data_IF_856996412998
#
_entry.id   IF_856996412998
#
_cell.length_a   1.000
_cell.length_b   1.000
_cell.length_c   1.000
_cell.angle_alpha   90.00
_cell.angle_beta   90.00
_cell.angle_gamma   90.00
#
_symmetry.space_group_name_H-M   'P 1'
#
loop_
_entity.id
_entity.type
_entity.pdbx_description
1 polymer ?
#
# COMPACT_ATOMS: atom_id res chain seq x y z
N UNK A 1 8.71 -14.33 -4.76
CA UNK A 1 8.08 -14.12 -3.70
C UNK A 1 6.81 -13.83 -3.60
N UNK A 2 5.89 -13.71 -2.33
CA UNK A 2 4.66 -13.59 -2.60
C UNK A 2 4.52 -12.31 -1.71
N UNK A 3 3.86 -11.62 -2.56
CA UNK A 3 4.25 -10.25 -2.50
C UNK A 3 2.23 -10.13 -2.08
N UNK A 4 1.71 -9.92 -0.89
CA UNK A 4 0.59 -9.37 -0.11
C UNK A 4 -0.16 -7.42 -0.35
N UNK A 5 -0.93 -7.59 -0.52
CA UNK A 5 -1.11 -5.86 -0.90
C UNK A 5 -2.27 -5.73 0.27
N UNK A 6 -1.90 -4.72 0.91
CA UNK A 6 -3.38 -3.87 1.62
C UNK A 6 -3.71 -2.63 1.18
N UNK A 7 -4.69 -2.16 0.76
CA UNK A 7 -5.08 -1.04 0.33
C UNK A 7 -6.42 0.02 1.42
N UNK A 8 -6.45 0.60 2.01
CA UNK A 8 -7.06 0.99 3.16
C UNK A 8 -8.14 2.07 2.01
N UNK A 9 -9.28 2.03 2.08
CA UNK A 9 -10.16 2.84 1.07
C UNK A 9 -11.64 3.51 1.63
N UNK A 10 -11.58 4.91 1.68
CA UNK A 10 -12.55 5.78 1.91
C UNK A 10 -13.04 7.59 1.34
N UNK A 11 -14.23 6.98 -0.10
CA UNK A 11 -14.19 7.92 -0.50
C UNK A 11 -13.85 8.16 -1.67
N UNK A 12 -12.93 6.81 -2.35
CA UNK A 12 -12.19 7.66 -3.64
C UNK A 12 -12.87 7.02 -4.96
N UNK A 13 -14.02 7.10 -5.15
CA UNK A 13 -14.71 6.94 -6.26
C UNK A 13 -13.91 7.37 -7.69
N UNK A 14 -13.89 9.06 -7.47
CA UNK A 14 -12.67 9.51 -8.71
C UNK A 14 -11.92 8.93 -8.94
N UNK A 15 -10.79 7.93 -8.42
CA UNK A 15 -9.80 7.86 -8.74
C UNK A 15 -9.60 6.41 -8.60
N UNK A 16 -10.42 5.76 -7.80
CA UNK A 16 -10.47 4.13 -7.32
C UNK A 16 -10.50 3.49 -8.62
N UNK A 17 -11.28 3.39 -10.16
CA UNK A 17 -11.25 2.36 -10.80
C UNK A 17 -9.68 2.63 -11.58
N UNK A 18 -9.20 3.83 -12.09
CA UNK A 18 -7.46 4.06 -12.10
C UNK A 18 -6.75 2.74 -11.54
N UNK A 19 -6.61 3.54 -10.21
CA UNK A 19 -5.82 2.71 -9.30
C UNK A 19 -5.80 1.11 -9.42
N UNK A 20 -7.58 0.47 -10.04
CA UNK A 20 -7.80 -1.06 -9.47
C UNK A 20 -7.39 -1.45 -10.39
N UNK A 21 -7.65 -1.22 -11.31
CA UNK A 21 -7.32 -1.40 -13.44
C UNK A 21 -5.53 -1.14 -13.43
N UNK A 22 -4.71 -0.46 -12.63
CA UNK A 22 -3.29 -0.46 -12.80
C UNK A 22 -2.65 -1.59 -11.70
N UNK A 23 -3.46 -2.67 -10.89
CA UNK A 23 -3.15 -3.10 -9.96
C UNK A 23 -3.43 -4.65 -11.09
N UNK A 24 -4.67 -4.71 -11.69
CA UNK A 24 -4.78 -5.61 -12.29
C UNK A 24 -4.09 -5.36 -13.74
N UNK A 25 -3.60 -5.12 -14.27
CA UNK A 25 -2.64 -4.80 -15.25
C UNK A 25 -1.20 -5.18 -15.10
N UNK A 26 -0.65 -5.73 -13.84
CA UNK A 26 0.50 -5.08 -13.88
C UNK A 26 1.38 -6.67 -14.09
N UNK A 27 2.76 -7.13 -14.82
CA UNK A 27 3.12 -7.75 -15.17
C UNK A 27 3.81 -8.81 -14.47
N UNK A 28 3.83 -8.74 -13.12
CA UNK A 28 3.35 -9.75 -12.12
C UNK A 28 2.43 -9.60 -11.37
N UNK A 29 1.20 -10.56 -11.05
CA UNK A 29 0.54 -10.54 -10.25
C UNK A 29 0.83 -10.56 -8.47
N UNK A 30 0.45 -9.65 -7.46
CA UNK A 30 0.42 -10.29 -6.32
C UNK A 30 0.08 -11.29 -6.29
N UNK A 31 0.45 -11.87 -4.96
CA UNK A 31 -0.67 -13.22 -4.59
C UNK A 31 -1.93 -12.89 -3.82
N UNK A 32 -2.20 -11.73 -3.04
CA UNK A 32 -2.97 -11.44 -2.43
C UNK A 32 -3.23 -9.94 -2.13
N UNK A 33 -4.32 -9.38 -2.48
CA UNK A 33 -4.48 -7.83 -2.81
C UNK A 33 -6.30 -7.87 -1.57
N UNK A 34 -5.87 -7.04 -0.32
CA UNK A 34 -7.11 -6.78 0.22
C UNK A 34 -7.60 -5.18 -0.07
N UNK A 35 -8.21 -4.60 -0.35
CA UNK A 35 -9.60 -3.57 -0.43
C UNK A 35 -10.06 -3.20 0.77
N UNK A 36 -9.61 -2.48 1.79
CA UNK A 36 -10.33 -2.09 2.91
C UNK A 36 -11.50 -1.26 2.56
N UNK A 37 -12.24 -0.97 2.40
CA UNK A 37 -13.44 -0.14 2.61
C UNK A 37 -13.83 0.01 3.89
N UNK A 38 -13.17 0.82 4.32
CA UNK A 38 -13.54 1.92 5.76
C UNK A 38 -14.80 2.91 5.92
N UNK A 39 -15.76 2.49 5.63
CA UNK A 39 -17.35 3.25 6.00
C UNK A 39 -16.92 4.66 4.61
N UNK A 40 -16.89 4.02 3.52
CA UNK A 40 -16.95 4.65 2.08
C UNK A 40 -18.15 4.82 2.05
N UNK A 41 -18.84 6.31 1.94
CA UNK A 41 -20.07 6.83 1.77
C UNK A 41 -20.97 7.20 0.26
N UNK A 42 -19.73 6.92 -1.00
CA UNK A 42 -19.55 6.94 -2.29
C UNK A 42 -19.59 5.83 -2.81
N UNK A 43 -19.48 5.76 -3.94
CA UNK A 43 -19.64 4.82 -4.90
C UNK A 43 -18.24 3.50 -5.47
N UNK A 44 -17.36 3.90 -4.45
CA UNK A 44 -15.98 3.44 -4.44
C UNK A 44 -16.15 1.99 -4.16
N UNK A 45 -16.78 1.29 -3.07
CA UNK A 45 -17.03 0.01 -3.31
C UNK A 45 -17.38 -0.83 -4.11
N UNK A 46 -18.47 -0.20 -4.93
CA UNK A 46 -18.95 -0.79 -6.04
C UNK A 46 -18.36 -0.77 -7.35
N UNK A 47 -17.81 0.07 -7.24
CA UNK A 47 -16.48 0.21 -8.53
C UNK A 47 -15.61 -0.69 -8.52
N UNK A 48 -14.66 -1.09 -7.52
CA UNK A 48 -13.89 -2.12 -6.90
C UNK A 48 -14.21 -3.17 -7.51
N UNK A 49 -15.61 -3.57 -6.73
CA UNK A 49 -15.96 -4.90 -6.88
C UNK A 49 -16.84 -5.03 -8.01
N UNK A 50 -17.00 -4.29 -8.89
CA UNK A 50 -17.25 -4.71 -10.76
C UNK A 50 -16.02 -4.85 -11.49
N UNK A 51 -14.37 -4.47 -11.36
CA UNK A 51 -13.77 -4.68 -11.99
C UNK A 51 -13.16 -5.29 -11.53
N UNK A 52 -13.26 -6.46 -10.28
CA UNK A 52 -12.36 -7.35 -10.25
C UNK A 52 -12.76 -8.41 -10.16
N UNK A 53 -14.70 -8.36 -10.41
CA UNK A 53 -15.01 -9.65 -11.19
C UNK A 53 -14.56 -11.12 -10.94
N UNK A 54 -13.83 -11.60 -11.72
CA UNK A 54 -13.19 -13.06 -11.35
C UNK A 54 -11.94 -12.97 -11.08
N UNK A 55 -11.46 -11.62 -11.00
CA UNK A 55 -9.95 -11.57 -9.84
C UNK A 55 -9.91 -12.69 -8.34
N UNK A 56 -9.41 -13.58 -8.71
CA UNK A 56 -9.93 -14.48 -7.31
C UNK A 56 -8.40 -14.57 -5.95
N UNK A 57 -7.90 -13.42 -6.77
CA UNK A 57 -6.78 -13.03 -5.66
C UNK A 57 -6.73 -11.32 -5.27
N UNK A 58 -7.60 -10.89 -5.79
CA UNK A 58 -7.98 -9.72 -4.96
C UNK A 58 -9.97 -10.00 -4.42
N UNK A 59 -9.37 -8.94 -3.33
CA UNK A 59 -11.16 -8.97 -2.33
C UNK A 59 -11.34 -8.06 -1.57
N UNK A 60 -12.69 -7.07 -1.16
CA UNK A 60 -13.02 -6.34 -0.80
C UNK A 60 -13.50 -6.51 0.86
N UNK A 61 -12.73 -5.94 1.50
CA UNK A 61 -13.37 -6.31 2.97
C UNK A 61 -14.09 -4.65 3.45
N UNK A 62 -15.18 -5.64 4.27
CA UNK A 62 -15.50 -4.28 4.98
C UNK A 62 -15.12 -3.77 6.57
N UNK A 63 -14.89 -2.89 6.74
CA UNK A 63 -14.20 -2.40 8.11
C UNK A 63 -15.12 -0.94 8.47
N UNK A 64 -15.24 -0.69 9.73
CA UNK A 64 -16.32 -0.16 10.51
C UNK A 64 -15.37 0.53 11.45
N UNK A 65 -14.74 1.47 11.20
CA UNK A 65 -13.86 2.45 12.23
C UNK A 65 -14.79 3.57 13.24
N UNK A 66 -14.76 3.16 14.53
CA UNK A 66 -15.95 3.67 15.60
C UNK A 66 -15.03 5.33 15.71
N UNK A 67 -13.75 5.36 15.99
CA UNK A 67 -13.58 6.50 16.36
C UNK A 67 -13.53 7.87 15.57
N UNK A 68 -13.43 8.71 16.37
CA UNK A 68 -13.09 10.53 15.80
C UNK A 68 -11.78 10.67 14.62
N UNK A 69 -11.66 11.45 13.81
CA UNK A 69 -10.81 11.40 13.34
C UNK A 69 -9.58 12.16 14.00
N UNK A 70 -8.69 11.27 13.76
CA UNK A 70 -7.42 11.19 14.05
C UNK A 70 -6.52 11.02 13.05
N UNK A 71 -5.95 11.81 12.36
CA UNK A 71 -4.79 11.87 11.30
C UNK A 71 -4.22 10.91 11.56
N UNK A 72 -3.45 9.99 10.47
CA UNK A 72 -3.01 8.99 10.41
C UNK A 72 -3.51 7.93 11.04
N UNK A 73 -4.55 7.61 11.56
CA UNK A 73 -5.06 6.41 12.90
C UNK A 73 -5.89 5.87 11.80
N UNK A 74 -6.78 6.37 11.32
CA UNK A 74 -7.31 5.20 10.55
C UNK A 74 -6.87 4.76 9.46
N UNK A 75 -6.34 5.02 8.56
CA UNK A 75 -5.57 4.43 7.79
C UNK A 75 -4.63 3.30 8.33
N UNK A 76 -3.80 3.54 8.82
CA UNK A 76 -3.23 2.22 9.73
C UNK A 76 -4.34 1.00 10.43
N UNK A 77 -5.20 1.55 11.20
CA UNK A 77 -6.64 0.39 11.39
C UNK A 77 -6.71 0.01 10.22
N UNK A 78 -7.18 0.55 9.53
CA UNK A 78 -7.77 0.05 8.02
C UNK A 78 -7.00 -0.98 7.47
N UNK A 79 -5.88 -0.63 7.71
CA UNK A 79 -4.57 -1.80 7.48
C UNK A 79 -4.20 -3.08 8.02
N UNK A 80 -4.16 -2.52 9.21
CA UNK A 80 -4.19 -3.71 10.23
C UNK A 80 -5.46 -4.28 10.69
N UNK A 81 -6.86 -3.97 9.59
CA UNK A 81 -7.65 -4.53 10.10
C UNK A 81 -7.62 -6.03 8.83
N UNK A 82 -7.02 -5.28 7.34
CA UNK A 82 -6.68 -5.90 5.88
C UNK A 82 -5.83 -7.36 6.24
N UNK A 83 -4.55 -6.82 7.19
CA UNK A 83 -3.76 -7.81 7.36
C UNK A 83 -4.01 -9.16 8.28
N UNK A 84 -5.41 -9.23 9.16
CA UNK A 84 -5.61 -10.04 9.74
C UNK A 84 -6.53 -10.69 9.15
N UNK A 85 -7.21 -10.34 8.10
CA UNK A 85 -7.47 -10.88 6.66
C UNK A 85 -7.21 -11.82 5.53
N UNK A 86 -5.73 -11.53 5.87
CA UNK A 86 -4.98 -12.17 4.86
C UNK A 86 -4.81 -13.64 5.20
N UNK A 87 -5.44 -14.51 4.07
CA UNK A 87 -5.24 -15.82 4.04
C UNK A 87 -3.74 -16.35 3.30
N UNK A 88 -2.63 -15.36 2.78
CA UNK A 88 -1.83 -16.03 2.46
C UNK A 88 -0.41 -15.22 3.20
N UNK A 89 0.28 -16.29 3.82
CA UNK A 89 1.77 -15.88 4.47
C UNK A 89 2.41 -14.77 2.90
N UNK A 90 3.07 -13.64 3.75
CA UNK A 90 3.54 -13.13 2.47
C UNK A 90 5.33 -13.14 2.94
N UNK A 91 5.94 -12.99 1.67
CA UNK A 91 7.34 -12.30 2.19
C UNK A 91 7.61 -10.73 1.72
N UNK A 92 6.64 -10.40 1.20
CA UNK A 92 6.38 -8.72 0.91
C UNK A 92 5.31 -8.53 1.44
N UNK A 93 4.70 -7.36 2.13
CA UNK A 93 3.84 -6.82 2.78
C UNK A 93 3.60 -5.11 2.17
N UNK A 94 2.65 -5.30 1.09
CA UNK A 94 2.67 -3.83 0.65
C UNK A 94 1.41 -2.46 1.20
N UNK A 95 1.63 -1.71 1.48
CA UNK A 95 0.59 -0.66 2.23
C UNK A 95 0.35 0.18 0.53
N UNK A 96 -0.50 0.20 0.19
CA UNK A 96 -0.79 1.35 -0.85
C UNK A 96 -2.31 2.31 -1.09
N UNK A 97 -2.28 3.34 -1.17
CA UNK A 97 -3.48 4.19 -1.14
C UNK A 97 -4.63 4.09 -2.40
N UNK A 98 -5.86 4.06 -2.23
CA UNK A 98 -6.64 3.58 -3.20
C UNK A 98 -6.72 4.41 -3.93
N UNK A 99 -5.94 6.01 -4.24
CA UNK A 99 -5.93 6.67 -5.24
C UNK A 99 -4.67 6.55 -6.23
N UNK A 100 -3.57 5.44 -5.77
CA UNK A 100 -2.88 5.51 -6.62
C UNK A 100 -2.36 4.67 -8.13
N UNK A 101 -2.04 5.04 -8.94
CA UNK A 101 -2.11 4.38 -10.25
C UNK A 101 -0.41 4.36 -10.51
N UNK A 102 -0.45 2.67 -10.02
CA UNK A 102 0.71 2.22 -10.50
C UNK A 102 1.38 1.55 -12.05
N UNK A 103 2.62 2.01 -12.37
CA UNK A 103 3.57 1.67 -13.46
C UNK A 103 2.77 -0.36 -14.02
N UNK A 104 3.08 -0.78 -14.84
CA UNK A 104 3.12 -2.06 -14.92
C UNK A 104 3.67 -2.97 -14.83
N UNK A 105 4.86 -2.24 -14.49
CA UNK A 105 6.17 -3.53 -14.20
C UNK A 105 6.70 -3.06 -12.44
N UNK A 106 4.90 -2.34 -11.55
CA UNK A 106 5.85 -1.78 -10.44
C UNK A 106 5.72 -2.69 -9.26
N UNK A 107 5.04 -4.37 -9.39
CA UNK A 107 5.35 -4.98 -8.72
C UNK A 107 6.55 -6.02 -8.71
N UNK A 108 7.12 -6.08 -10.19
CA UNK A 108 8.04 -6.86 -10.79
C UNK A 108 9.37 -6.20 -10.31
N UNK A 109 9.06 -4.64 -9.86
CA UNK A 109 10.49 -4.08 -9.77
C UNK A 109 10.73 -3.51 -8.39
N UNK A 110 9.57 -3.75 -7.24
CA UNK A 110 9.99 -4.46 -5.79
C UNK A 110 10.33 -6.12 -5.68
N UNK A 111 10.03 -6.42 -6.33
CA UNK A 111 10.29 -7.80 -6.22
C UNK A 111 12.02 -7.90 -6.39
N UNK A 112 12.29 -7.14 -7.65
CA UNK A 112 13.42 -7.18 -7.81
C UNK A 112 14.73 -6.41 -6.53
N UNK A 113 14.43 -5.53 -6.35
CA UNK A 113 14.92 -4.93 -5.03
C UNK A 113 15.14 -5.74 -4.19
N UNK A 114 13.92 -6.21 -3.47
CA UNK A 114 14.53 -7.29 -2.49
C UNK A 114 14.88 -8.26 -2.97
N UNK A 115 14.94 -9.12 -4.06
CA UNK A 115 15.69 -10.28 -3.96
C UNK A 115 17.22 -9.88 -4.59
N UNK A 116 17.78 -8.54 -4.59
CA UNK A 116 18.94 -8.05 -5.19
C UNK A 116 19.66 -7.63 -3.88
N UNK A 117 19.02 -7.20 -3.10
CA UNK A 117 19.34 -6.58 -1.56
C UNK A 117 18.77 -7.15 -0.16
N UNK A 118 19.56 -8.19 0.48
CA UNK A 118 18.08 -9.13 1.58
C UNK A 118 18.36 -7.81 2.76
N UNK A 119 19.31 -6.94 2.90
CA UNK A 119 19.58 -5.72 3.49
C UNK A 119 18.16 -4.67 3.68
N UNK A 120 17.64 -4.91 2.46
CA UNK A 120 16.33 -4.06 1.98
C UNK A 120 15.21 -4.18 2.86
N UNK A 121 14.84 -3.20 3.76
CA UNK A 121 13.81 -3.22 4.45
C UNK A 121 12.38 -3.33 4.01
N UNK A 122 12.50 -1.64 3.34
CA UNK A 122 11.46 -1.00 3.10
C UNK A 122 11.69 -0.30 1.88
N UNK A 123 10.81 -0.89 0.70
CA UNK A 123 11.28 -0.08 -0.85
C UNK A 123 10.56 0.65 -1.11
N UNK A 124 10.25 1.61 -2.41
CA UNK A 124 8.76 2.12 -2.46
C UNK A 124 9.13 2.71 -4.09
N UNK A 125 8.50 3.38 -4.24
CA UNK A 125 8.70 4.63 -5.74
C UNK A 125 8.53 5.75 -5.77
N UNK A 126 8.73 6.79 -6.82
CA UNK A 126 8.72 8.11 -6.45
C UNK A 126 7.17 8.26 -6.83
N UNK A 127 6.69 9.28 -6.12
CA UNK A 127 5.28 9.88 -6.29
C UNK A 127 4.61 10.88 -7.24
N UNK A 128 4.01 10.84 -8.47
CA UNK A 128 3.62 11.93 -9.52
C UNK A 128 2.55 12.16 -9.35
N UNK A 129 2.15 13.67 -9.26
CA UNK A 129 0.76 14.50 -9.24
C UNK A 129 0.43 14.77 -10.65
N UNK A 130 -1.05 14.48 -11.46
CA UNK A 130 -1.17 15.17 -12.49
C UNK A 130 -1.46 16.14 -12.21
N UNK A 131 -0.58 17.07 -13.05
CA UNK A 131 -1.01 18.96 -13.15
C UNK A 131 -1.58 19.23 -14.30
N UNK A 132 -2.46 19.84 -14.94
CA UNK A 132 -2.87 20.37 -16.20
C UNK A 132 -2.24 19.68 -17.13
N UNK A 133 -2.34 18.30 -17.08
CA UNK A 133 -2.09 16.84 -18.50
C UNK A 133 -0.77 16.45 -18.13
N UNK A 134 0.04 17.00 -17.14
CA UNK A 134 1.09 16.72 -17.59
C UNK A 134 1.69 16.40 -15.58
N UNK A 135 2.56 14.43 -15.70
CA UNK A 135 2.90 14.40 -14.41
C UNK A 135 4.30 15.17 -14.00
N UNK A 136 3.67 15.57 -12.68
CA UNK A 136 4.73 16.61 -12.37
C UNK A 136 5.66 15.82 -10.63
N UNK A 137 6.52 15.43 -10.42
CA UNK A 137 7.64 14.89 -9.57
C UNK A 137 6.32 15.36 -8.01
N UNK A 138 6.26 14.79 -7.37
CA UNK A 138 6.04 15.37 -5.74
C UNK A 138 7.10 15.62 -4.95
N UNK A 139 7.62 16.52 -4.85
CA UNK A 139 9.46 16.89 -4.21
C UNK A 139 8.95 17.47 -2.84
N UNK A 140 8.48 16.66 -1.98
CA UNK A 140 8.05 17.19 -0.84
C UNK A 140 8.41 16.32 0.46
N UNK A 141 9.74 15.03 0.01
CA UNK A 141 10.19 14.57 1.21
C UNK A 141 11.63 13.76 0.40
N UNK A 142 13.16 14.17 0.88
CA UNK A 142 13.95 13.70 0.75
C UNK A 142 13.76 12.10 -0.07
N UNK A 143 14.41 12.13 -0.95
CA UNK A 143 14.42 10.90 -2.27
C UNK A 143 14.91 9.88 -1.20
N UNK A 144 15.40 9.39 -0.01
CA UNK A 144 15.95 8.36 0.81
C UNK A 144 14.68 8.16 1.57
N UNK A 145 13.47 9.16 1.63
CA UNK A 145 12.49 8.62 2.24
C UNK A 145 11.41 7.71 1.58
N UNK A 146 10.74 6.51 1.87
CA UNK A 146 9.74 5.50 0.87
C UNK A 146 8.29 7.08 1.82
N UNK A 147 7.03 7.19 1.00
CA UNK A 147 6.49 8.01 1.04
C UNK A 147 5.20 6.65 1.47
N UNK A 148 4.37 7.47 2.55
CA UNK A 148 2.89 6.65 2.71
C UNK A 148 2.23 5.72 2.17
N UNK A 149 1.90 6.66 0.90
CA UNK A 149 0.93 6.08 -0.45
C UNK A 149 1.55 4.85 -0.69
N UNK A 150 2.65 4.58 -0.98
CA UNK A 150 3.38 3.58 -1.64
C UNK A 150 4.52 2.65 -0.95
N UNK A 151 4.16 2.04 0.28
CA UNK A 151 5.13 1.20 0.93
C UNK A 151 5.11 -0.17 0.73
N UNK A 152 6.39 -0.91 0.64
CA UNK A 152 6.29 -2.33 0.38
C UNK A 152 7.68 -2.69 1.69
N UNK A 153 6.90 -3.41 2.24
CA UNK A 153 8.06 -4.32 3.53
C UNK A 153 8.27 -5.45 3.36
N UNK A 154 9.35 -5.93 3.59
CA UNK A 154 10.12 -7.22 3.64
C UNK A 154 9.70 -7.90 5.11
N UNK A 155 9.32 -9.14 4.86
CA UNK A 155 8.15 -9.83 6.16
C UNK A 155 9.20 -9.50 7.49
N UNK A 156 10.59 -9.78 7.23
CA UNK A 156 11.28 -10.17 8.37
C UNK A 156 11.55 -8.42 9.01
N UNK A 157 11.86 -7.33 7.67
CA UNK A 157 11.65 -5.96 8.26
C UNK A 157 10.52 -5.55 9.15
N UNK A 158 9.01 -5.61 8.37
CA UNK A 158 8.13 -5.78 9.13
C UNK A 158 7.01 -5.94 10.64
N UNK A 159 8.49 -7.62 10.50
CA UNK A 159 8.00 -7.94 11.97
C UNK A 159 8.81 -7.38 13.13
N UNK A 160 9.97 -7.23 12.57
CA UNK A 160 11.15 -6.03 13.68
C UNK A 160 10.47 -4.75 13.81
N UNK A 161 9.87 -4.57 12.99
CA UNK A 161 9.89 -3.01 13.50
C UNK A 161 8.37 -2.84 14.36
N UNK A 162 7.34 -4.23 14.51
CA UNK A 162 6.40 -4.96 15.33
C UNK A 162 5.36 -4.11 14.17
N UNK A 163 5.20 -4.31 13.18
CA UNK A 163 4.03 -3.67 12.05
C UNK A 163 3.91 -2.35 12.09
N UNK A 164 3.09 -1.52 11.25
CA UNK A 164 2.70 0.07 11.45
C UNK A 164 2.19 0.38 12.87
N UNK A 165 2.80 1.06 13.60
CA UNK A 165 2.08 1.72 14.33
C UNK A 165 1.16 3.47 14.19
N UNK A 166 -0.43 2.98 14.80
CA UNK A 166 -1.49 4.20 14.36
C UNK A 166 -0.90 5.33 15.15
N UNK A 167 0.00 6.54 14.36
CA UNK A 167 0.16 7.53 15.00
C UNK A 167 0.52 8.81 13.88
N UNK A 168 0.24 9.66 14.50
CA UNK A 168 0.75 11.12 13.25
C UNK A 168 1.86 10.71 12.88
N UNK A 169 2.53 10.57 11.57
CA UNK A 169 3.92 10.34 10.71
C UNK A 169 4.32 9.04 11.09
N UNK A 170 3.25 8.07 11.06
CA UNK A 170 3.40 6.83 10.72
C UNK A 170 4.23 6.16 10.02
N UNK A 171 4.46 7.02 8.47
CA UNK A 171 4.94 6.57 7.51
C UNK A 171 6.87 7.24 7.93
N UNK A 172 6.99 8.20 8.94
CA UNK A 172 8.33 8.44 9.31
C UNK A 172 8.73 7.39 10.21
N UNK A 173 7.99 7.26 11.62
CA UNK A 173 8.47 5.95 12.53
C UNK A 173 8.73 4.87 11.94
N UNK A 174 8.57 4.50 10.54
CA UNK A 174 8.34 2.74 10.52
C UNK A 174 9.97 3.42 9.81
N UNK A 175 10.05 4.09 8.96
CA UNK A 175 11.31 4.08 8.68
C UNK A 175 12.54 4.44 9.63
N UNK A 176 12.01 5.12 10.50
CA UNK A 176 13.36 5.26 11.54
C UNK A 176 13.36 4.11 12.45
N UNK A 177 12.46 3.34 12.67
CA UNK A 177 12.50 2.16 13.71
C UNK A 177 13.33 1.31 12.82
N UNK A 178 12.99 1.00 11.20
CA UNK A 178 13.56 -0.04 10.94
C UNK A 178 15.15 0.50 10.09
N UNK A 179 15.55 1.67 9.99
CA UNK A 179 17.05 2.21 10.01
C UNK A 179 17.50 1.51 11.65
N UNK A 180 16.96 2.01 12.91
CA UNK A 180 17.18 1.94 14.10
C UNK A 180 17.77 0.22 13.97
N UNK A 181 17.40 -0.63 13.54
CA UNK A 181 17.57 -2.08 13.25
C UNK A 181 18.46 -2.75 12.32
N UNK A 182 19.08 -1.56 11.77
CA UNK A 182 19.83 -2.00 10.43
C UNK A 182 19.58 -2.51 9.00
N UNK A 183 18.13 -1.89 8.87
CA UNK A 183 17.06 -1.83 7.72
C UNK A 183 17.75 -0.89 6.33
N UNK A 184 18.01 -1.34 5.52
CA UNK A 184 18.14 -0.36 4.35
C UNK A 184 16.41 -0.14 3.56
N UNK A 185 16.50 1.36 3.48
CA UNK A 185 15.32 1.74 2.45
C UNK A 185 15.97 2.43 1.19
N UNK A 186 14.89 2.31 0.51
CA UNK A 186 14.96 2.09 -1.33
C UNK A 186 13.97 2.78 -1.67
#
# INVERSE_FOLDING_TARGET
MKVCIIIPVFNEQDFIKKSVESLINQTIKPTEVIYVNDNSTDNSKNIIKNLIGKCEWIRVVDHKSFQKHVPGSKVIEAFNFGLKNLETQFDVICKFDGDIILPKNYIEKIIEIFNENEKVGIAGGNLYVLKNGKWIYENIAAKTHVRGPIKAYRAECFNDINALKSSIGWDTVDVLLAQKKGWLIY
#
